data_IF_503738687084
#
_entry.id   IF_503738687084
#
_cell.length_a   1.000
_cell.length_b   1.000
_cell.length_c   1.000
_cell.angle_alpha   90.00
_cell.angle_beta   90.00
_cell.angle_gamma   90.00
#
_symmetry.space_group_name_H-M   'P 1'
#
loop_
_entity.id
_entity.type
_entity.pdbx_description
1 polymer ?
#
# COMPACT_ATOMS: atom_id res chain seq x y z
N UNK A 1 -36.95 -27.08 -43.68
CA UNK A 1 -36.28 -25.96 -43.69
C UNK A 1 -37.13 -24.94 -42.00
N UNK A 2 -37.14 -25.18 -41.15
CA UNK A 2 -38.08 -23.95 -39.95
C UNK A 2 -37.00 -23.30 -39.83
N UNK A 3 -37.31 -21.85 -39.92
CA UNK A 3 -36.39 -20.85 -39.09
C UNK A 3 -37.13 -20.63 -37.54
N UNK A 4 -35.46 -20.89 -36.82
CA UNK A 4 -35.45 -21.06 -35.41
C UNK A 4 -35.58 -19.24 -35.09
N UNK A 5 -36.83 -18.47 -34.92
CA UNK A 5 -36.80 -17.31 -34.56
C UNK A 5 -36.81 -17.04 -33.32
N UNK A 6 -35.90 -16.39 -32.29
CA UNK A 6 -35.59 -15.84 -31.38
C UNK A 6 -36.08 -16.77 -29.69
N UNK A 7 -35.94 -17.89 -29.82
CA UNK A 7 -36.18 -18.60 -28.32
C UNK A 7 -35.49 -18.12 -27.48
N UNK A 8 -35.95 -18.10 -26.29
CA UNK A 8 -34.79 -17.99 -25.08
C UNK A 8 -34.80 -19.79 -24.77
N UNK A 9 -33.55 -19.79 -24.24
CA UNK A 9 -33.13 -21.27 -23.63
C UNK A 9 -33.45 -21.45 -22.78
N UNK A 10 -34.39 -22.18 -22.52
CA UNK A 10 -34.96 -22.43 -21.09
C UNK A 10 -34.06 -23.44 -20.61
N UNK A 11 -33.15 -23.77 -19.73
CA UNK A 11 -32.93 -24.80 -19.19
C UNK A 11 -33.31 -25.28 -17.95
N UNK A 12 -34.42 -25.90 -18.17
CA UNK A 12 -34.82 -26.44 -16.76
C UNK A 12 -33.96 -27.33 -15.87
N UNK A 13 -33.39 -26.78 -14.27
CA UNK A 13 -33.12 -26.90 -13.56
C UNK A 13 -34.27 -27.66 -12.66
N UNK A 14 -33.16 -28.56 -11.43
CA UNK A 14 -33.97 -29.31 -10.52
C UNK A 14 -33.59 -28.21 -9.92
N UNK A 15 -34.41 -27.54 -9.03
CA UNK A 15 -33.84 -26.72 -7.34
C UNK A 15 -34.23 -25.26 -8.34
N UNK A 16 -33.61 -24.19 -7.55
CA UNK A 16 -33.34 -22.46 -7.35
C UNK A 16 -32.23 -22.02 -8.34
N UNK A 17 -31.98 -22.63 -9.35
CA UNK A 17 -30.96 -22.45 -10.26
C UNK A 17 -31.78 -21.83 -11.62
N UNK A 18 -31.00 -20.81 -11.98
CA UNK A 18 -31.49 -20.28 -13.36
C UNK A 18 -30.81 -19.86 -14.46
N UNK A 19 -30.89 -19.30 -15.55
CA UNK A 19 -30.50 -18.68 -16.53
C UNK A 19 -30.41 -17.61 -17.37
N UNK A 20 -30.55 -16.38 -17.10
CA UNK A 20 -31.13 -15.66 -18.08
C UNK A 20 -30.12 -15.23 -18.84
N UNK A 21 -31.08 -15.02 -20.59
CA UNK A 21 -30.19 -14.41 -21.21
C UNK A 21 -31.03 -12.91 -21.61
N UNK A 22 -30.46 -12.11 -21.81
CA UNK A 22 -30.48 -10.51 -22.48
C UNK A 22 -29.83 -10.51 -24.16
N UNK A 23 -30.07 -9.44 -24.78
CA UNK A 23 -29.65 -8.92 -25.97
C UNK A 23 -27.52 -9.12 -25.73
N UNK A 24 -27.51 -8.22 -24.85
CA UNK A 24 -25.98 -8.33 -24.76
C UNK A 24 -25.54 -8.43 -23.17
N UNK A 25 -26.11 -9.31 -22.33
CA UNK A 25 -25.83 -10.13 -21.44
C UNK A 25 -26.65 -11.38 -20.65
N UNK A 26 -26.14 -12.19 -19.96
CA UNK A 26 -26.60 -13.30 -19.29
C UNK A 26 -26.37 -13.29 -17.83
N UNK A 27 -27.35 -13.62 -17.26
CA UNK A 27 -27.69 -13.49 -15.57
C UNK A 27 -27.66 -15.24 -15.17
N UNK A 28 -27.02 -15.89 -14.29
CA UNK A 28 -27.17 -16.79 -13.73
C UNK A 28 -27.12 -16.73 -12.36
N UNK A 29 -28.58 -17.86 -11.73
CA UNK A 29 -29.19 -17.72 -10.71
C UNK A 29 -28.53 -19.38 -9.93
N UNK A 30 -27.96 -19.30 -9.06
CA UNK A 30 -27.10 -20.88 -8.34
C UNK A 30 -27.08 -20.52 -7.10
N UNK A 31 -27.84 -21.67 -6.56
CA UNK A 31 -28.36 -21.68 -5.17
C UNK A 31 -28.36 -20.69 -3.92
N UNK A 32 -29.48 -19.64 -4.68
CA UNK A 32 -30.02 -18.46 -4.08
C UNK A 32 -28.97 -17.48 -4.10
N UNK A 33 -27.76 -17.32 -4.70
CA UNK A 33 -26.93 -16.43 -5.02
C UNK A 33 -27.10 -16.06 -6.11
N UNK A 34 -26.89 -14.78 -7.04
CA UNK A 34 -26.33 -14.41 -8.17
C UNK A 34 -25.12 -14.82 -8.42
N UNK A 35 -24.56 -15.33 -9.47
CA UNK A 35 -23.44 -16.09 -9.63
C UNK A 35 -22.95 -14.81 -11.07
N UNK A 36 -21.85 -13.83 -10.95
CA UNK A 36 -21.55 -13.16 -11.88
C UNK A 36 -20.43 -14.11 -12.73
N UNK A 37 -20.46 -14.83 -14.62
CA UNK A 37 -19.68 -14.99 -14.99
C UNK A 37 -18.93 -13.92 -15.81
N UNK A 38 -17.25 -14.19 -15.07
CA UNK A 38 -17.11 -12.30 -15.79
C UNK A 38 -15.85 -12.98 -16.96
N UNK A 39 -15.50 -12.48 -18.06
CA UNK A 39 -14.47 -12.39 -18.63
C UNK A 39 -13.30 -11.57 -18.31
N UNK A 40 -11.94 -11.84 -18.21
CA UNK A 40 -10.77 -12.24 -17.21
C UNK A 40 -10.52 -10.46 -17.03
N UNK A 41 -11.20 -9.25 -17.33
CA UNK A 41 -10.86 -7.64 -16.60
C UNK A 41 -11.60 -7.24 -15.82
N UNK A 42 -12.81 -7.35 -15.90
CA UNK A 42 -13.59 -6.39 -15.21
C UNK A 42 -15.45 -7.20 -14.73
N UNK A 43 -15.90 -6.61 -13.79
CA UNK A 43 -17.15 -7.04 -12.99
C UNK A 43 -17.91 -5.67 -12.65
N UNK A 44 -18.94 -5.32 -14.15
CA UNK A 44 -19.72 -4.40 -13.85
C UNK A 44 -21.01 -4.70 -13.44
N UNK A 45 -21.48 -4.72 -11.71
CA UNK A 45 -23.04 -4.86 -11.55
C UNK A 45 -23.44 -3.69 -10.66
N UNK A 46 -24.71 -3.16 -10.27
CA UNK A 46 -25.21 -2.28 -9.72
C UNK A 46 -25.24 -2.66 -8.38
N UNK A 47 -25.03 -3.97 -7.95
CA UNK A 47 -24.61 -4.55 -6.18
C UNK A 47 -23.76 -5.15 -6.39
N UNK A 48 -22.25 -5.65 -5.92
CA UNK A 48 -21.45 -6.43 -5.69
C UNK A 48 -21.61 -7.07 -4.41
N UNK A 49 -21.51 -7.85 -4.45
CA UNK A 49 -21.58 -8.82 -2.89
C UNK A 49 -20.47 -8.97 -2.86
N UNK A 50 -19.55 -7.84 -2.50
CA UNK A 50 -18.27 -8.03 -1.61
C UNK A 50 -17.77 -8.19 -0.74
N UNK A 51 -17.33 -9.82 -0.61
CA UNK A 51 -16.99 -10.83 0.74
C UNK A 51 -16.48 -10.05 1.79
N UNK A 52 -16.34 -10.20 2.98
CA UNK A 52 -15.55 -9.55 3.79
C UNK A 52 -13.96 -9.81 3.74
N UNK A 53 -13.54 -10.48 2.93
CA UNK A 53 -12.12 -10.64 2.19
C UNK A 53 -11.43 -9.92 1.43
N UNK A 54 -12.34 -8.77 0.99
CA UNK A 54 -11.91 -7.60 0.34
C UNK A 54 -12.10 -6.15 1.29
N UNK A 55 -10.72 -5.25 1.26
CA UNK A 55 -10.31 -4.08 1.59
C UNK A 55 -11.63 -2.86 0.44
N UNK A 56 -12.40 -2.21 1.51
CA UNK A 56 -12.76 -1.38 0.73
C UNK A 56 -12.70 0.11 1.79
N UNK A 57 -12.89 1.40 1.19
CA UNK A 57 -12.97 2.56 1.91
C UNK A 57 -13.57 3.22 2.87
N UNK A 58 -14.46 2.62 3.10
CA UNK A 58 -16.12 3.49 3.56
C UNK A 58 -16.14 1.94 4.98
N UNK A 59 -15.50 1.09 5.26
CA UNK A 59 -15.67 0.19 6.57
C UNK A 59 -14.24 -0.10 6.95
N UNK A 60 -14.41 0.13 8.37
CA UNK A 60 -13.26 -0.63 9.11
C UNK A 60 -13.09 -1.83 9.15
N UNK A 61 -11.95 -1.86 8.72
CA UNK A 61 -11.05 -3.13 7.81
C UNK A 61 -10.33 -4.07 9.36
N UNK A 62 -10.95 -4.92 9.58
CA UNK A 62 -10.21 -6.13 10.68
C UNK A 62 -9.38 -6.91 9.92
N UNK A 63 -8.16 -7.37 9.80
CA UNK A 63 -7.74 -8.12 9.22
C UNK A 63 -7.16 -9.72 10.75
N UNK A 64 -7.27 -10.75 10.45
CA UNK A 64 -7.03 -11.72 11.08
C UNK A 64 -6.00 -12.54 10.42
N UNK A 65 -5.02 -12.01 10.06
CA UNK A 65 -3.37 -12.50 9.41
C UNK A 65 -2.23 -11.14 9.12
N UNK A 66 -1.15 -10.99 9.22
CA UNK A 66 -0.51 -10.17 9.03
C UNK A 66 -0.68 -9.42 8.01
N UNK A 67 -0.37 -8.32 7.22
CA UNK A 67 -0.09 -7.73 6.05
C UNK A 67 1.17 -6.78 6.43
N UNK A 68 1.62 -7.04 4.95
CA UNK A 68 3.10 -6.72 4.28
C UNK A 68 2.82 -5.51 3.76
N UNK A 69 4.07 -4.72 4.07
CA UNK A 69 4.25 -3.63 3.39
C UNK A 69 5.81 -3.76 2.74
N UNK A 70 5.62 -3.79 1.49
CA UNK A 70 6.95 -4.05 0.44
C UNK A 70 8.26 -3.00 0.83
N UNK A 71 8.95 -3.11 1.60
CA UNK A 71 10.15 -1.58 1.79
C UNK A 71 10.93 -1.52 0.28
N UNK A 72 10.84 -0.31 0.32
CA UNK A 72 11.57 0.02 -0.92
C UNK A 72 12.92 0.90 -0.47
N UNK A 73 14.04 0.51 -1.20
CA UNK A 73 15.62 0.72 -0.74
C UNK A 73 15.38 1.87 -1.88
N UNK A 74 16.12 2.83 -1.26
CA UNK A 74 16.54 4.33 -1.69
C UNK A 74 17.99 4.80 -2.03
N UNK A 75 17.95 4.69 -2.78
CA UNK A 75 19.37 5.28 -3.68
C UNK A 75 20.60 5.62 -2.69
N UNK A 76 21.37 5.45 -2.07
CA UNK A 76 22.61 6.33 -0.94
C UNK A 76 23.06 7.15 -2.15
N UNK A 77 22.67 8.94 -1.70
CA UNK A 77 23.55 9.89 -2.61
C UNK A 77 23.48 11.17 -1.51
N UNK A 78 23.93 12.22 -1.84
CA UNK A 78 24.39 13.50 -1.17
C UNK A 78 23.46 13.81 -0.83
N UNK A 79 22.50 13.88 -1.37
CA UNK A 79 20.70 14.55 -0.99
C UNK A 79 20.16 12.73 -1.41
N UNK A 80 19.57 12.12 -0.40
CA UNK A 80 18.52 10.89 -0.62
C UNK A 80 17.19 11.45 -1.05
N UNK A 81 17.17 10.76 -1.57
CA UNK A 81 15.49 11.21 -2.37
C UNK A 81 14.35 9.96 -1.67
N UNK A 82 13.13 10.86 -1.16
CA UNK A 82 12.27 9.90 -1.53
C UNK A 82 11.12 10.07 -1.93
N UNK A 83 10.37 9.24 -2.51
CA UNK A 83 9.12 9.29 -3.07
C UNK A 83 8.34 8.36 -2.24
N UNK A 84 7.39 8.87 -1.83
CA UNK A 84 6.20 8.63 -0.35
C UNK A 84 5.17 8.27 -1.22
N UNK A 85 4.86 8.13 -2.57
CA UNK A 85 3.82 7.38 -2.98
C UNK A 85 4.52 5.90 -3.26
N UNK A 86 5.83 5.50 -3.41
CA UNK A 86 5.88 4.17 -3.29
C UNK A 86 5.85 3.38 -2.50
N UNK A 87 5.94 3.39 -1.30
CA UNK A 87 5.72 3.19 0.05
C UNK A 87 5.47 3.72 1.07
N UNK A 88 5.44 2.83 2.74
CA UNK A 88 5.50 3.36 3.69
C UNK A 88 6.40 2.84 3.98
N UNK A 89 7.33 1.96 4.43
CA UNK A 89 8.77 1.94 4.41
C UNK A 89 9.84 2.02 3.64
N UNK A 90 11.04 2.41 3.93
CA UNK A 90 12.28 2.66 3.22
C UNK A 90 13.23 2.45 3.98
N UNK A 91 14.38 1.92 2.81
CA UNK A 91 15.82 1.58 3.99
C UNK A 91 16.96 2.55 2.53
N UNK A 92 17.48 2.41 3.68
CA UNK A 92 19.13 3.17 2.66
C UNK A 92 20.11 2.82 3.75
N UNK A 93 21.56 2.30 2.94
CA UNK A 93 22.61 1.82 3.87
C UNK A 93 23.55 3.53 3.76
N UNK A 94 23.61 4.47 4.34
CA UNK A 94 24.67 5.48 4.53
C UNK A 94 26.16 5.33 4.11
N UNK A 95 26.59 5.43 2.52
CA UNK A 95 28.34 5.22 1.96
C UNK A 95 29.11 6.88 3.02
N UNK A 96 28.31 7.63 2.89
CA UNK A 96 28.79 8.90 3.63
C UNK A 96 27.65 9.72 4.82
N UNK A 97 28.78 11.01 4.49
CA UNK A 97 27.47 12.28 5.49
C UNK A 97 26.37 12.06 4.14
N UNK A 98 25.37 12.25 4.85
CA UNK A 98 24.31 12.79 3.75
C UNK A 98 22.99 13.30 4.35
N UNK A 99 22.25 13.72 3.53
CA UNK A 99 21.25 14.59 3.73
C UNK A 99 19.64 13.40 3.18
N UNK A 100 18.90 13.45 4.19
CA UNK A 100 17.43 12.82 3.92
C UNK A 100 16.68 14.16 3.46
N UNK A 101 16.58 14.11 1.77
CA UNK A 101 15.87 15.23 1.34
C UNK A 101 14.34 15.22 1.97
N UNK A 102 13.70 16.46 1.53
CA UNK A 102 12.14 16.61 2.05
C UNK A 102 11.76 15.65 1.22
N UNK A 103 10.69 14.40 0.99
CA UNK A 103 9.81 13.50 0.06
C UNK A 103 9.12 14.25 -0.72
N UNK A 104 8.95 13.24 -1.71
CA UNK A 104 7.77 13.96 -3.01
C UNK A 104 6.31 13.04 -2.54
N UNK A 105 5.74 13.51 -3.45
CA UNK A 105 4.52 13.05 -2.93
C UNK A 105 3.90 12.65 -1.29
N UNK A 106 4.09 13.73 -0.70
CA UNK A 106 3.71 13.21 1.08
C UNK A 106 1.86 13.32 0.96
N UNK A 107 1.77 12.71 1.52
CA UNK A 107 0.30 12.59 1.76
C UNK A 107 -0.05 12.55 3.20
N UNK A 108 -0.78 13.51 3.58
CA UNK A 108 -0.77 13.55 5.25
C UNK A 108 -1.83 12.60 5.24
N UNK A 109 -1.56 12.21 6.87
CA UNK A 109 -2.26 11.12 7.49
C UNK A 109 -1.45 9.96 7.45
N UNK A 110 -0.86 9.74 6.32
CA UNK A 110 0.33 8.68 6.14
C UNK A 110 1.45 8.34 7.37
N UNK A 111 1.90 7.01 7.96
CA UNK A 111 2.86 6.80 8.63
C UNK A 111 4.09 6.25 7.52
N UNK A 112 5.10 6.77 7.80
CA UNK A 112 6.29 6.55 7.66
C UNK A 112 7.46 6.27 8.29
N UNK A 113 8.11 5.19 7.57
CA UNK A 113 9.52 4.39 8.09
C UNK A 113 10.47 4.70 7.36
N UNK A 114 11.50 4.98 8.08
CA UNK A 114 12.85 5.14 7.18
C UNK A 114 13.74 4.11 8.10
N UNK A 115 14.49 3.22 7.54
CA UNK A 115 15.22 2.26 8.30
C UNK A 115 16.92 2.73 7.30
N UNK A 116 17.33 3.09 8.77
CA UNK A 116 18.63 3.74 7.94
C UNK A 116 20.24 2.64 8.74
N UNK A 117 20.66 1.89 7.55
CA UNK A 117 21.86 1.42 8.25
C UNK A 117 22.78 2.31 7.80
N UNK A 118 24.18 1.94 8.75
CA UNK A 118 25.56 2.48 8.69
C UNK A 118 25.75 1.43 7.62
N UNK A 119 27.16 1.75 6.67
CA UNK A 119 27.92 0.88 6.00
C UNK A 119 28.81 -0.15 7.17
N UNK A 120 29.88 -0.68 6.59
CA UNK A 120 30.80 -1.42 7.23
C UNK A 120 32.32 -0.30 7.79
N UNK A 121 31.77 0.15 7.33
CA UNK A 121 32.87 1.62 8.39
C UNK A 121 32.24 1.96 9.87
N UNK A 122 31.03 2.78 9.31
CA UNK A 122 30.46 3.91 10.62
C UNK A 122 30.41 5.09 9.97
N UNK A 123 30.42 6.47 11.28
CA UNK A 123 30.76 7.00 11.59
C UNK A 123 29.97 8.35 10.27
N UNK A 124 28.95 7.86 9.69
CA UNK A 124 27.99 8.80 8.72
C UNK A 124 26.96 8.86 9.22
N UNK A 125 26.88 10.45 9.00
CA UNK A 125 25.80 11.43 9.43
C UNK A 125 24.61 11.82 8.63
N UNK A 126 23.54 12.10 8.99
CA UNK A 126 22.69 12.29 8.25
C UNK A 126 21.68 13.55 8.39
N UNK A 127 21.79 14.77 7.90
CA UNK A 127 20.89 15.73 8.10
C UNK A 127 19.73 15.34 7.52
N UNK A 128 18.63 16.65 8.19
CA UNK A 128 17.20 16.12 7.40
C UNK A 128 17.00 17.48 6.83
N UNK A 129 16.08 16.97 5.73
CA UNK A 129 15.11 18.11 5.04
C UNK A 129 14.49 18.76 6.08
N UNK A 130 13.79 20.04 5.75
CA UNK A 130 12.36 20.94 6.38
C UNK A 130 11.25 20.13 6.94
N UNK A 131 10.89 19.24 5.96
CA UNK A 131 9.48 19.21 6.64
C UNK A 131 10.03 18.02 7.66
N UNK A 132 10.94 17.13 7.97
CA UNK A 132 11.43 16.36 9.48
C UNK A 132 11.22 16.97 10.58
N UNK A 133 10.02 17.30 11.53
CA UNK A 133 10.09 18.06 12.55
C UNK A 133 9.91 16.86 13.89
N UNK A 134 11.01 16.97 14.53
CA UNK A 134 11.56 16.53 15.51
C UNK A 134 11.59 16.86 17.24
N UNK A 135 11.34 15.95 17.80
CA UNK A 135 10.68 16.88 19.54
C UNK A 135 11.87 17.38 19.68
N UNK A 136 11.70 18.68 20.85
CA UNK A 136 12.13 19.70 20.99
C UNK A 136 13.25 20.41 19.87
N UNK A 137 12.71 20.04 18.30
CA UNK A 137 13.22 20.60 17.42
C UNK A 137 15.12 20.29 17.03
N UNK A 138 15.24 19.43 18.09
CA UNK A 138 16.17 18.67 17.76
C UNK A 138 16.49 16.94 16.93
N UNK A 139 17.23 17.22 15.75
CA UNK A 139 17.39 16.13 14.94
C UNK A 139 18.33 14.69 15.69
N UNK A 140 17.80 13.48 16.19
CA UNK A 140 18.55 12.30 16.27
C UNK A 140 20.32 12.30 15.76
N UNK A 141 20.85 11.99 16.96
CA UNK A 141 22.43 11.17 16.09
C UNK A 141 22.70 9.91 15.98
N UNK A 142 22.84 9.54 14.66
CA UNK A 142 22.71 8.79 14.56
C UNK A 142 23.82 7.54 15.26
N UNK A 143 23.30 6.05 15.20
CA UNK A 143 24.78 5.41 15.62
C UNK A 143 25.51 5.07 14.96
N UNK A 144 27.20 5.19 15.45
CA UNK A 144 28.48 5.36 14.32
C UNK A 144 29.04 4.26 14.34
N UNK A 145 28.84 2.92 14.86
CA UNK A 145 29.61 1.51 14.68
C UNK A 145 28.99 1.12 13.34
N UNK A 146 29.82 0.60 13.13
CA UNK A 146 29.71 -0.18 11.54
C UNK A 146 28.58 -0.86 11.90
N UNK A 147 27.61 -1.07 10.38
CA UNK A 147 26.22 -1.66 10.53
C UNK A 147 25.32 -1.66 11.50
N UNK A 148 25.62 -0.30 12.15
CA UNK A 148 24.30 0.09 13.05
C UNK A 148 23.46 0.20 12.47
N UNK A 149 22.00 -0.20 13.16
CA UNK A 149 20.95 -0.07 12.53
C UNK A 149 20.20 1.12 13.56
N UNK A 150 19.35 2.75 12.73
CA UNK A 150 18.33 3.22 12.84
C UNK A 150 17.16 3.18 12.23
N UNK A 151 16.39 4.04 13.25
CA UNK A 151 14.82 3.95 12.83
C UNK A 151 14.26 4.86 13.03
N UNK A 152 13.71 5.52 12.00
CA UNK A 152 12.95 7.09 12.16
C UNK A 152 11.40 6.49 11.58
N UNK A 153 10.67 7.21 12.64
CA UNK A 153 8.98 6.87 12.02
C UNK A 153 8.46 8.10 12.21
N UNK A 154 7.55 8.68 10.90
CA UNK A 154 7.00 9.78 10.71
C UNK A 154 5.84 9.79 10.79
N UNK A 155 5.23 10.63 11.34
CA UNK A 155 3.44 11.20 10.66
C UNK A 155 3.37 12.16 9.60
N UNK A 156 2.90 12.14 8.66
CA UNK A 156 2.75 13.48 7.83
C UNK A 156 1.52 13.54 8.11
N UNK A 157 1.57 14.99 8.86
CA UNK A 157 0.63 16.13 9.09
C UNK A 157 0.07 16.98 8.09
N UNK A 158 0.73 17.38 7.16
CA UNK A 158 0.05 18.49 6.24
C UNK A 158 1.29 17.50 4.97
N UNK A 159 1.07 18.23 3.23
CA UNK A 159 1.76 17.82 2.63
C UNK A 159 3.75 18.13 2.50
N UNK A 160 3.87 18.95 3.54
CA UNK A 160 5.23 19.40 3.96
C UNK A 160 5.63 19.32 5.35
N UNK A 161 4.56 18.75 6.52
CA UNK A 161 5.46 18.62 8.09
C UNK A 161 5.21 16.69 8.05
N UNK A 162 6.40 16.61 8.85
CA UNK A 162 6.41 15.00 9.21
C UNK A 162 6.47 15.38 11.01
N UNK A 163 5.93 14.83 11.86
CA UNK A 163 6.30 14.56 12.94
C UNK A 163 7.12 13.31 12.97
N UNK A 164 7.92 13.46 13.54
CA UNK A 164 9.32 12.40 14.36
C UNK A 164 9.26 11.91 15.07
N UNK A 165 9.94 10.70 15.22
CA UNK A 165 10.63 9.78 16.33
C UNK A 165 11.74 9.18 16.13
N UNK A 166 12.63 8.85 16.69
CA UNK A 166 13.65 8.06 16.41
C UNK A 166 13.96 6.99 17.43
N UNK A 167 14.02 5.39 16.60
CA UNK A 167 15.13 4.32 17.97
C UNK A 167 16.23 4.03 17.22
N UNK A 168 17.37 4.66 18.10
CA UNK A 168 18.76 4.73 17.96
C UNK A 168 19.10 2.76 17.88
N UNK A 169 20.14 3.02 17.23
CA UNK A 169 21.21 1.27 17.80
C UNK A 169 20.41 0.20 17.98
N UNK A 170 19.70 0.04 16.71
CA UNK A 170 18.93 -1.39 16.40
C UNK A 170 19.87 -2.28 16.44
N UNK A 171 20.04 -3.43 17.29
CA UNK A 171 20.81 -4.69 17.08
C UNK A 171 20.24 -5.54 15.87
#
# INVERSE_FOLDING_TARGET
>A
MSTLQTENIVFESSGNNSITYFANSVVMHVGGVDVLVANSTSVVMDSLIIDTSIAQLNISQVFTKSQGITPVALSDAASIATDASLSNIFTVTLAGNRTLANPTNLIAGKTYIWILTQDATGSRTLAYGSYFLFPGGTAPILSTAANSIDIIVGLAISTTQILCSSTLDYQ
#
